data_IF_091635002133
#
_entry.id   IF_091635002133
#
_cell.length_a   1.000
_cell.length_b   1.000
_cell.length_c   1.000
_cell.angle_alpha   90.00
_cell.angle_beta   90.00
_cell.angle_gamma   90.00
#
_symmetry.space_group_name_H-M   'P 1'
#
loop_
_entity.id
_entity.type
_entity.pdbx_description
1 polymer ?
#
# COMPACT_ATOMS: atom_id res chain seq x y z
N UNK A 1 17.44 -26.30 32.42
CA UNK A 1 15.73 -25.73 32.48
C UNK A 1 15.65 -24.35 32.31
N UNK A 2 16.86 -23.33 33.13
CA UNK A 2 16.55 -21.86 32.55
C UNK A 2 16.51 -21.65 30.94
N UNK A 3 16.85 -21.86 30.36
CA UNK A 3 16.88 -21.76 28.83
C UNK A 3 15.54 -21.75 28.20
N UNK A 4 14.26 -22.39 28.68
CA UNK A 4 13.08 -22.19 28.66
C UNK A 4 12.33 -20.78 28.68
N UNK A 5 13.03 -20.20 29.74
CA UNK A 5 12.73 -19.10 30.37
C UNK A 5 12.94 -17.79 29.14
N UNK A 6 14.33 -17.88 28.79
CA UNK A 6 14.98 -17.20 28.20
C UNK A 6 14.17 -17.39 26.56
N UNK A 7 13.68 -18.14 25.91
CA UNK A 7 13.39 -19.11 24.73
C UNK A 7 11.92 -18.16 24.47
N UNK A 8 10.99 -18.68 25.55
CA UNK A 8 9.87 -18.09 26.13
C UNK A 8 9.36 -16.26 25.61
N UNK A 9 10.69 -15.57 26.83
CA UNK A 9 10.90 -14.47 26.52
C UNK A 9 11.27 -13.62 25.00
N UNK A 10 12.23 -14.28 24.43
CA UNK A 10 12.68 -14.05 22.98
C UNK A 10 11.59 -14.08 21.93
N UNK A 11 10.64 -15.13 21.99
CA UNK A 11 9.63 -15.96 21.14
C UNK A 11 8.27 -14.61 21.54
N UNK A 12 8.02 -14.76 22.45
CA UNK A 12 7.07 -13.28 23.43
C UNK A 12 7.21 -11.90 22.62
N UNK A 13 8.55 -11.81 23.20
CA UNK A 13 8.97 -10.15 21.93
C UNK A 13 9.29 -10.27 20.67
N UNK A 14 9.84 -10.95 19.86
CA UNK A 14 9.37 -11.40 18.97
C UNK A 14 8.25 -11.03 18.15
N UNK A 15 7.28 -12.10 18.32
CA UNK A 15 5.71 -12.12 18.15
C UNK A 15 5.06 -10.64 18.58
N UNK A 16 5.32 -9.97 19.37
CA UNK A 16 4.79 -8.49 19.78
C UNK A 16 5.45 -7.39 18.90
N UNK A 17 6.65 -7.50 18.67
CA UNK A 17 7.63 -6.70 17.46
C UNK A 17 6.15 -7.42 16.29
N UNK A 18 6.32 -8.76 15.73
CA UNK A 18 5.67 -8.54 14.36
C UNK A 18 4.38 -7.91 14.68
N UNK A 19 3.78 -8.35 15.74
CA UNK A 19 2.27 -7.89 15.82
C UNK A 19 1.98 -6.35 15.37
N UNK A 20 2.95 -5.80 16.10
CA UNK A 20 3.12 -4.48 16.44
C UNK A 20 3.38 -3.41 14.49
N UNK A 21 4.26 -4.43 14.17
CA UNK A 21 4.67 -3.96 12.50
C UNK A 21 3.64 -4.03 11.42
N UNK A 22 2.93 -5.21 11.80
CA UNK A 22 1.40 -5.99 11.65
C UNK A 22 0.35 -5.12 11.57
N UNK A 23 0.01 -4.59 12.41
CA UNK A 23 -1.03 -3.03 12.73
C UNK A 23 -0.38 -1.97 12.18
N UNK A 24 1.03 -1.70 12.50
CA UNK A 24 1.22 -0.26 11.61
C UNK A 24 0.97 -0.32 9.80
N UNK A 25 1.67 -1.57 9.23
CA UNK A 25 1.19 -1.71 7.99
C UNK A 25 -0.11 -1.77 7.34
N UNK A 26 -0.95 -2.46 8.58
CA UNK A 26 -2.84 -2.23 8.24
C UNK A 26 -3.15 -1.03 7.95
N UNK A 27 -2.36 -0.28 9.47
CA UNK A 27 -3.34 0.89 9.34
C UNK A 27 -2.58 2.24 8.43
N UNK A 28 -1.45 1.97 7.72
CA UNK A 28 -0.97 2.86 6.72
C UNK A 28 -1.26 2.52 5.53
N UNK A 29 -2.29 1.53 5.32
CA UNK A 29 -3.00 1.49 4.06
C UNK A 29 -2.02 0.61 2.72
N UNK A 30 -0.65 -0.10 3.10
CA UNK A 30 -0.62 -1.12 2.20
C UNK A 30 -0.33 -1.91 1.70
N UNK A 31 -1.82 -2.57 2.11
CA UNK A 31 -2.70 -3.87 1.22
C UNK A 31 -3.75 -3.22 0.54
N UNK A 32 -3.57 -1.70 0.52
CA UNK A 32 -5.21 -1.03 -0.04
C UNK A 32 -5.04 -0.90 -1.85
N UNK A 33 -3.47 -1.28 -2.25
CA UNK A 33 -3.02 -1.10 -3.78
C UNK A 33 -3.90 -2.62 -3.90
N UNK A 34 -4.73 -2.13 -4.51
CA UNK A 34 -5.77 -3.64 -5.11
C UNK A 34 -6.01 -3.59 -6.63
N UNK A 35 -5.31 -2.36 -6.95
CA UNK A 35 -5.63 -2.13 -8.66
C UNK A 35 -3.99 -2.42 -9.15
N UNK A 36 -4.40 -3.54 -9.52
CA UNK A 36 -3.01 -4.10 -10.41
C UNK A 36 -2.38 -2.99 -11.16
N UNK A 37 -1.21 -2.86 -11.21
CA UNK A 37 -0.25 -2.07 -12.03
C UNK A 37 -0.74 -2.08 -13.33
N UNK A 38 -1.03 -3.68 -14.14
CA UNK A 38 -1.21 -3.72 -15.61
C UNK A 38 -2.42 -2.94 -15.76
N UNK A 39 -3.67 -2.74 -15.12
CA UNK A 39 -4.70 -2.30 -15.24
C UNK A 39 -4.92 -1.06 -15.26
N UNK A 40 -4.19 0.29 -14.55
CA UNK A 40 -3.64 1.17 -14.13
C UNK A 40 -3.43 1.91 -15.96
N UNK A 41 -2.14 1.32 -16.22
CA UNK A 41 -1.88 1.69 -17.34
C UNK A 41 -2.46 1.62 -18.76
N UNK A 42 -3.68 1.09 -18.68
CA UNK A 42 -4.57 0.95 -19.53
C UNK A 42 -5.24 2.08 -19.62
N UNK A 43 -5.78 2.51 -18.67
CA UNK A 43 -6.22 3.70 -18.48
C UNK A 43 -5.94 4.79 -18.02
N UNK A 44 -4.57 5.09 -17.67
CA UNK A 44 -4.25 6.21 -17.48
C UNK A 44 -3.67 6.86 -19.01
N UNK A 45 -4.08 6.41 -20.03
CA UNK A 45 -3.69 6.57 -21.46
C UNK A 45 -5.03 7.75 -21.68
N UNK A 46 -6.26 7.18 -21.18
CA UNK A 46 -7.50 7.53 -21.40
C UNK A 46 -7.42 8.84 -20.87
N UNK A 47 -7.31 8.91 -19.90
CA UNK A 47 -7.33 10.51 -18.73
C UNK A 47 -5.92 11.85 -19.77
N UNK A 48 -5.09 11.31 -19.76
CA UNK A 48 -4.38 12.53 -20.91
C UNK A 48 -5.45 12.85 -21.70
N UNK A 49 -5.51 11.56 -22.91
CA UNK A 49 -6.80 12.54 -24.14
C UNK A 49 -7.21 13.48 -23.76
N UNK A 50 -8.20 12.97 -22.65
CA UNK A 50 -9.47 13.95 -22.09
C UNK A 50 -9.47 14.91 -21.51
N UNK A 51 -8.02 15.21 -20.62
CA UNK A 51 -7.43 16.44 -20.38
C UNK A 51 -7.11 17.39 -21.64
N UNK A 52 -6.36 17.29 -22.49
CA UNK A 52 -6.07 17.45 -23.61
C UNK A 52 -7.12 18.18 -24.28
N UNK A 53 -7.96 17.34 -24.44
CA UNK A 53 -9.53 18.11 -25.52
C UNK A 53 -10.02 18.88 -24.72
N UNK A 54 -10.29 18.85 -23.29
CA UNK A 54 -10.95 19.88 -22.55
C UNK A 54 -9.90 21.22 -22.15
N UNK A 55 -8.77 20.77 -22.66
CA UNK A 55 -7.75 22.11 -22.15
C UNK A 55 -8.06 23.20 -23.57
N UNK A 56 -8.40 21.96 -25.07
CA UNK A 56 -8.24 22.45 -26.19
C UNK A 56 -9.58 23.83 -26.22
N UNK A 57 -10.65 22.80 -25.64
CA UNK A 57 -12.23 23.24 -25.91
C UNK A 57 -12.42 24.93 -25.11
N UNK A 58 -11.59 25.21 -23.99
CA UNK A 58 -11.38 26.17 -23.21
C UNK A 58 -10.86 27.07 -23.67
N UNK A 59 -9.61 26.82 -24.48
CA UNK A 59 -8.45 27.95 -25.28
C UNK A 59 -9.25 28.06 -26.48
N UNK A 60 -10.54 27.68 -27.34
CA UNK A 60 -11.51 27.88 -28.41
C UNK A 60 -12.67 29.06 -28.12
N UNK A 61 -13.09 28.92 -26.59
CA UNK A 61 -14.26 29.38 -25.99
C UNK A 61 -13.57 31.29 -25.86
#
# INVERSE_FOLDING_TARGET
>A
MNIFYLLIGVSLFAALIFLGAFIWAVRTGQFDDNETPSIRILFDDEESINNEIDNKKELTK
#
